data_IF_374250529857
#
_entry.id   IF_374250529857
#
_cell.length_a   1.000
_cell.length_b   1.000
_cell.length_c   1.000
_cell.angle_alpha   90.00
_cell.angle_beta   90.00
_cell.angle_gamma   90.00
#
_symmetry.space_group_name_H-M   'P 1'
#
loop_
_entity.id
_entity.type
_entity.pdbx_description
1 polymer ?
#
# COMPACT_ATOMS: atom_id res chain seq x y z
N UNK A 1 23.28 86.53 5.32
CA UNK A 1 22.83 86.66 4.48
C UNK A 1 21.17 86.32 4.84
N UNK A 2 20.09 86.72 5.62
CA UNK A 2 19.01 86.84 6.06
C UNK A 2 18.47 85.34 5.96
N UNK A 3 17.73 84.85 6.63
CA UNK A 3 16.38 84.97 7.16
C UNK A 3 14.82 85.12 6.45
N UNK A 4 14.13 83.89 6.55
CA UNK A 4 13.47 83.19 7.62
C UNK A 4 12.26 82.12 6.29
N UNK A 5 11.66 81.12 7.51
CA UNK A 5 10.49 81.37 7.59
C UNK A 5 10.11 80.23 8.13
N UNK A 6 9.64 79.87 9.50
CA UNK A 6 8.64 79.54 10.36
C UNK A 6 7.85 78.22 9.80
N UNK A 7 7.29 77.39 10.65
CA UNK A 7 6.30 77.77 12.04
C UNK A 7 6.29 75.95 12.55
N UNK A 8 6.12 76.46 14.24
CA UNK A 8 5.48 75.50 15.19
C UNK A 8 4.49 74.40 15.16
N UNK A 9 4.22 73.87 16.01
CA UNK A 9 4.86 73.15 17.37
C UNK A 9 4.70 71.62 17.42
N UNK A 10 5.16 71.01 18.85
CA UNK A 10 4.74 69.75 18.93
C UNK A 10 3.14 69.03 19.59
N UNK A 11 3.02 67.94 19.32
CA UNK A 11 2.28 66.94 19.82
C UNK A 11 2.40 65.82 18.73
N UNK A 12 2.50 64.71 19.00
CA UNK A 12 2.10 63.77 20.37
C UNK A 12 2.01 61.95 20.22
N UNK A 13 2.32 61.21 21.17
CA UNK A 13 2.23 59.64 21.11
C UNK A 13 3.37 59.02 20.25
N UNK A 14 4.26 58.25 20.89
CA UNK A 14 3.57 57.18 21.94
C UNK A 14 3.35 55.77 21.00
N UNK A 15 4.06 54.87 21.28
CA UNK A 15 3.40 53.39 21.08
C UNK A 15 5.14 52.62 20.61
N UNK A 16 5.73 52.29 21.72
CA UNK A 16 5.78 50.79 22.15
C UNK A 16 6.63 49.21 21.11
N UNK A 17 8.01 49.48 21.77
CA UNK A 17 8.50 48.24 21.11
C UNK A 17 8.28 47.11 22.15
N UNK A 18 7.45 46.01 21.27
CA UNK A 18 6.75 44.39 21.73
C UNK A 18 8.04 43.89 21.22
N UNK A 19 9.17 43.28 22.50
CA UNK A 19 10.04 42.74 22.10
C UNK A 19 9.41 40.90 21.85
N UNK A 20 9.83 40.86 20.80
CA UNK A 20 9.38 39.07 20.36
C UNK A 20 10.61 38.23 19.80
N UNK A 21 10.78 37.37 20.59
CA UNK A 21 11.54 35.77 20.37
C UNK A 21 11.37 34.70 20.81
N UNK A 22 10.18 33.56 20.47
CA UNK A 22 10.47 32.38 20.29
C UNK A 22 10.25 31.42 21.69
N UNK A 23 9.25 31.34 21.85
CA UNK A 23 9.35 30.16 22.73
C UNK A 23 8.96 29.16 20.98
N UNK A 24 9.98 28.06 21.53
CA UNK A 24 9.93 27.11 20.38
C UNK A 24 9.52 25.84 20.91
N UNK A 25 7.74 25.73 21.41
CA UNK A 25 7.30 24.71 20.89
C UNK A 25 7.68 23.38 20.57
N UNK A 26 9.15 22.31 20.49
CA UNK A 26 9.20 21.40 20.14
C UNK A 26 7.73 20.01 20.26
N UNK A 27 7.13 20.31 18.66
CA UNK A 27 6.59 19.10 18.32
C UNK A 27 6.94 17.68 18.30
N UNK A 28 6.72 17.14 19.01
CA UNK A 28 7.18 15.88 18.84
C UNK A 28 6.32 15.39 18.19
N UNK A 29 6.26 15.25 16.55
CA UNK A 29 5.99 14.79 15.35
C UNK A 29 5.94 12.98 15.83
N UNK A 30 5.14 12.16 16.07
CA UNK A 30 4.90 11.03 15.85
C UNK A 30 4.85 10.66 15.11
N UNK A 31 6.35 9.47 14.56
CA UNK A 31 6.00 8.89 13.11
C UNK A 31 4.60 8.01 13.29
N UNK A 32 3.62 8.27 12.79
CA UNK A 32 2.39 7.72 12.38
C UNK A 32 3.42 7.21 10.77
N UNK A 33 3.70 6.23 11.09
CA UNK A 33 3.80 5.68 9.04
C UNK A 33 2.50 5.48 8.51
N UNK A 34 2.63 5.67 7.50
CA UNK A 34 1.74 6.09 6.27
C UNK A 34 0.34 4.69 7.06
N UNK A 35 -0.64 5.20 7.58
CA UNK A 35 -2.06 4.41 7.55
C UNK A 35 -2.46 3.53 7.00
N UNK A 36 -2.03 2.30 6.79
CA UNK A 36 -2.82 1.18 6.26
C UNK A 36 -4.13 1.41 5.89
N UNK A 37 -4.65 2.01 4.80
CA UNK A 37 -6.39 1.69 4.63
C UNK A 37 -6.90 0.44 4.19
N UNK A 38 -8.15 0.01 4.53
CA UNK A 38 -8.42 -1.20 3.87
C UNK A 38 -7.66 -1.71 3.20
N UNK A 39 -6.96 -3.15 3.27
CA UNK A 39 -6.40 -3.62 2.11
C UNK A 39 -7.32 -4.18 1.45
N UNK A 40 -8.32 -4.77 1.75
CA UNK A 40 -9.94 -5.43 1.55
C UNK A 40 -10.91 -4.49 2.01
N UNK A 41 -12.09 -4.02 1.53
CA UNK A 41 -13.37 -3.42 2.04
C UNK A 41 -13.77 -4.47 2.89
N UNK A 42 -14.72 -4.29 3.83
CA UNK A 42 -16.02 -4.99 4.40
C UNK A 42 -17.07 -5.46 3.77
N UNK A 43 -17.41 -4.11 3.00
CA UNK A 43 -18.01 -4.44 1.09
C UNK A 43 -17.56 -5.79 0.52
N UNK A 44 -15.73 -5.53 0.17
CA UNK A 44 -15.71 -6.54 -0.75
C UNK A 44 -15.56 -7.69 -0.23
N UNK A 45 -15.25 -8.17 1.50
CA UNK A 45 -15.11 -9.03 2.19
C UNK A 45 -16.31 -9.75 2.02
N UNK A 46 -17.56 -8.77 1.79
CA UNK A 46 -18.81 -9.35 1.66
C UNK A 46 -19.45 -10.25 0.98
N UNK A 47 -18.60 -9.54 -0.08
CA UNK A 47 -19.02 -10.28 -1.63
C UNK A 47 -19.02 -12.28 -1.31
N UNK A 48 -20.14 -12.35 -2.88
CA UNK A 48 -20.40 -13.95 -2.56
C UNK A 48 -18.83 -14.41 -3.40
N UNK A 49 -18.57 -15.42 -2.24
CA UNK A 49 -17.17 -16.28 -3.40
C UNK A 49 -17.34 -15.99 -4.83
N UNK A 50 -15.98 -16.44 -5.08
CA UNK A 50 -16.17 -16.97 -6.65
C UNK A 50 -16.83 -18.30 -7.18
N UNK A 51 -17.76 -18.48 -8.23
CA UNK A 51 -18.00 -19.41 -8.40
C UNK A 51 -17.51 -21.04 -8.66
N UNK A 52 -17.50 -21.93 -7.75
CA UNK A 52 -16.33 -22.99 -7.71
C UNK A 52 -17.30 -24.01 -9.16
N UNK A 53 -16.01 -24.17 -10.33
CA UNK A 53 -16.80 -24.93 -11.39
C UNK A 53 -15.57 -25.99 -11.30
N UNK A 54 -16.46 -27.42 -11.10
CA UNK A 54 -15.70 -28.75 -11.12
C UNK A 54 -15.10 -28.97 -11.90
N UNK A 55 -13.43 -28.77 -12.15
CA UNK A 55 -13.05 -29.17 -13.17
C UNK A 55 -11.95 -27.89 -13.43
N UNK A 56 -12.20 -27.03 -12.26
CA UNK A 56 -11.40 -25.15 -12.82
C UNK A 56 -12.43 -24.51 -13.50
N UNK A 57 -11.52 -23.59 -13.77
CA UNK A 57 -12.86 -22.23 -14.53
C UNK A 57 -12.45 -22.88 -16.19
N UNK A 58 -13.73 -22.67 -16.58
CA UNK A 58 -13.67 -22.64 -18.19
C UNK A 58 -12.45 -22.20 -18.84
N UNK A 59 -11.79 -21.22 -18.33
CA UNK A 59 -10.74 -20.41 -18.44
C UNK A 59 -9.68 -21.12 -18.77
N UNK A 60 -9.34 -22.19 -17.81
CA UNK A 60 -8.38 -23.00 -17.52
C UNK A 60 -7.73 -24.20 -18.34
N UNK A 61 -8.47 -24.45 -19.23
CA UNK A 61 -8.56 -25.34 -20.06
C UNK A 61 -7.48 -25.25 -20.79
N UNK A 62 -6.15 -26.06 -21.21
CA UNK A 62 -5.48 -25.57 -22.08
C UNK A 62 -4.19 -24.71 -21.51
N UNK A 63 -4.25 -24.51 -20.44
CA UNK A 63 -3.33 -23.18 -19.87
C UNK A 63 -1.89 -24.27 -18.84
N UNK A 64 -1.49 -25.18 -19.54
CA UNK A 64 -0.17 -25.32 -19.05
C UNK A 64 0.86 -24.36 -19.58
N UNK A 65 0.31 -23.30 -18.44
CA UNK A 65 1.26 -21.65 -18.83
C UNK A 65 2.53 -22.29 -18.05
N UNK A 66 3.56 -22.73 -18.69
CA UNK A 66 5.24 -22.87 -18.51
C UNK A 66 5.61 -20.93 -17.58
N UNK A 67 5.57 -20.61 -16.71
CA UNK A 67 5.71 -19.91 -15.92
C UNK A 67 7.58 -19.77 -15.53
N UNK A 68 7.93 -19.06 -16.55
CA UNK A 68 9.25 -18.96 -16.07
C UNK A 68 9.68 -17.84 -15.68
N UNK A 69 9.02 -16.68 -15.48
CA UNK A 69 9.39 -15.41 -15.03
C UNK A 69 9.82 -15.44 -13.69
N UNK A 70 9.87 -14.41 -12.50
CA UNK A 70 10.32 -14.47 -11.44
C UNK A 70 9.45 -15.57 -9.95
N UNK A 71 10.81 -15.74 -9.29
CA UNK A 71 9.98 -16.59 -8.14
C UNK A 71 8.85 -16.25 -7.00
N UNK A 72 8.19 -16.48 -6.48
CA UNK A 72 7.30 -15.95 -5.74
C UNK A 72 7.30 -17.12 -4.55
N UNK A 73 7.89 -16.57 -3.18
CA UNK A 73 7.68 -16.74 -2.29
C UNK A 73 6.55 -16.02 -0.98
N UNK A 74 5.32 -17.53 -1.01
CA UNK A 74 4.82 -16.40 0.33
C UNK A 74 5.16 -16.80 1.41
N UNK A 75 5.33 -15.72 2.32
CA UNK A 75 6.31 -16.45 3.46
C UNK A 75 4.82 -16.02 4.77
N UNK A 76 3.92 -14.78 4.52
CA UNK A 76 2.62 -14.70 5.36
C UNK A 76 1.92 -14.07 4.47
N UNK A 77 0.39 -14.47 4.62
CA UNK A 77 0.48 -15.18 5.53
C UNK A 77 0.54 -17.20 4.97
N UNK A 78 0.17 -17.98 6.07
CA UNK A 78 0.83 -19.34 5.04
C UNK A 78 -0.23 -19.56 4.49
N UNK A 79 -0.47 -20.87 3.56
CA UNK A 79 -1.40 -20.89 2.44
C UNK A 79 -2.41 -22.14 3.03
N UNK A 80 -3.27 -21.83 3.71
CA UNK A 80 -4.16 -22.63 4.86
C UNK A 80 -4.19 -21.99 6.29
N UNK A 81 -3.62 -20.61 6.21
CA UNK A 81 -3.48 -19.89 7.69
C UNK A 81 -4.75 -19.69 7.93
N UNK A 82 -5.16 -19.67 9.35
CA UNK A 82 -6.30 -19.30 10.20
C UNK A 82 -5.64 -18.36 11.41
N UNK A 83 -5.70 -17.18 10.74
CA UNK A 83 -4.73 -15.75 11.68
C UNK A 83 -5.64 -14.98 12.04
N UNK A 84 -5.80 -14.56 13.71
CA UNK A 84 -6.51 -13.52 13.90
C UNK A 84 -5.77 -12.17 13.27
N UNK A 85 -6.40 -10.95 13.13
CA UNK A 85 -6.45 -10.04 12.51
C UNK A 85 -5.50 -8.50 13.53
N UNK A 86 -4.90 -7.95 13.15
CA UNK A 86 -3.98 -7.46 11.41
C UNK A 86 -3.19 -8.70 11.22
N UNK A 87 -3.29 -8.59 9.94
CA UNK A 87 -2.38 -9.70 9.10
C UNK A 87 -1.38 -9.36 8.76
N UNK A 88 -0.02 -9.62 9.10
CA UNK A 88 1.17 -9.78 8.36
C UNK A 88 1.06 -10.20 6.60
N UNK A 89 1.18 -9.06 5.07
CA UNK A 89 1.42 -9.88 4.55
C UNK A 89 3.30 -9.56 4.20
N UNK A 90 3.51 -10.90 3.88
CA UNK A 90 4.97 -11.03 3.80
C UNK A 90 4.94 -11.57 2.44
N UNK A 91 5.76 -11.05 1.23
CA UNK A 91 5.78 -11.76 0.21
C UNK A 91 7.29 -11.46 -0.38
N UNK A 92 8.33 -12.72 -0.94
CA UNK A 92 9.33 -12.37 -1.21
C UNK A 92 9.11 -12.54 -3.15
N UNK A 93 9.96 -11.73 -3.48
CA UNK A 93 10.31 -11.99 -5.41
C UNK A 93 11.81 -12.13 -5.54
N UNK A 94 11.88 -12.94 -6.18
CA UNK A 94 13.18 -13.24 -6.21
C UNK A 94 13.80 -13.67 -7.80
N UNK A 95 14.48 -12.94 -8.55
CA UNK A 95 15.06 -13.06 -10.50
C UNK A 95 15.42 -14.63 -10.55
N UNK A 96 14.22 -15.08 -11.66
CA UNK A 96 14.92 -16.31 -12.00
C UNK A 96 16.34 -16.01 -13.08
N UNK A 97 15.53 -15.75 -14.45
CA UNK A 97 16.90 -15.31 -15.65
C UNK A 97 16.54 -13.57 -15.81
N UNK A 98 16.05 -12.79 -15.46
CA UNK A 98 15.60 -11.46 -15.39
C UNK A 98 15.24 -10.70 -14.17
N UNK A 99 15.60 -9.26 -14.46
CA UNK A 99 15.58 -8.86 -12.87
C UNK A 99 13.64 -8.50 -12.73
N UNK A 100 13.52 -8.59 -11.57
CA UNK A 100 11.91 -8.64 -11.31
C UNK A 100 11.46 -7.04 -12.47
N UNK A 101 10.00 -7.02 -12.68
CA UNK A 101 9.62 -5.83 -12.88
C UNK A 101 8.21 -5.35 -11.90
N UNK A 102 8.79 -4.81 -11.25
CA UNK A 102 7.74 -4.23 -9.84
C UNK A 102 6.59 -3.44 -11.14
N UNK A 103 6.69 -3.23 -11.91
CA UNK A 103 5.55 -2.53 -12.15
C UNK A 103 4.32 -3.35 -13.06
N UNK A 104 4.97 -4.54 -13.45
CA UNK A 104 3.96 -5.83 -13.87
C UNK A 104 3.09 -6.35 -13.03
N UNK A 105 3.72 -5.99 -12.04
CA UNK A 105 3.15 -6.51 -10.44
C UNK A 105 1.50 -6.62 -10.92
N UNK A 106 0.48 -7.81 -10.51
CA UNK A 106 -0.75 -7.69 -10.10
C UNK A 106 -1.68 -8.13 -9.15
N UNK A 107 -2.29 -8.13 -7.86
CA UNK A 107 -2.39 -9.01 -6.84
C UNK A 107 -4.02 -8.33 -7.00
N UNK A 108 -4.59 -9.45 -6.84
CA UNK A 108 -6.39 -9.48 -6.48
C UNK A 108 -7.08 -10.50 -5.61
N UNK A 109 -8.09 -10.30 -5.45
CA UNK A 109 -8.65 -10.84 -4.40
C UNK A 109 -9.70 -11.86 -5.24
N UNK A 110 -10.17 -13.09 -5.34
CA UNK A 110 -11.00 -13.88 -5.72
C UNK A 110 -12.10 -13.82 -4.52
N UNK A 111 -13.05 -12.94 -5.39
CA UNK A 111 -14.73 -13.21 -5.28
C UNK A 111 -15.60 -13.13 -6.53
N UNK A 112 -16.78 -13.07 -6.40
CA UNK A 112 -17.95 -13.51 -7.24
C UNK A 112 -17.21 -12.68 -8.48
N UNK A 113 -16.65 -11.19 -8.28
CA UNK A 113 -15.78 -10.52 -9.30
C UNK A 113 -14.54 -10.27 -8.71
N UNK A 114 -13.24 -10.04 -9.54
CA UNK A 114 -11.52 -10.29 -8.92
C UNK A 114 -11.98 -8.49 -8.41
N UNK A 115 -11.08 -8.45 -7.44
CA UNK A 115 -10.73 -7.06 -7.27
C UNK A 115 -9.44 -6.65 -6.99
N UNK A 116 -9.08 -5.83 -7.57
CA UNK A 116 -7.59 -5.54 -7.82
C UNK A 116 -7.09 -4.57 -6.65
N UNK A 117 -6.41 -4.84 -6.03
CA UNK A 117 -5.51 -4.54 -5.00
C UNK A 117 -3.96 -3.95 -4.91
N UNK A 118 -3.81 -3.72 -6.53
CA UNK A 118 -2.13 -3.40 -6.28
C UNK A 118 -2.37 -2.47 -6.01
N UNK A 119 -3.06 -1.15 -6.05
CA UNK A 119 -2.81 0.05 -5.99
C UNK A 119 -2.54 0.65 -4.03
N UNK A 120 -3.11 -0.53 -3.71
CA UNK A 120 -3.12 -0.25 -2.40
C UNK A 120 -2.16 -0.83 -1.80
N UNK A 121 -1.15 -1.64 -2.05
CA UNK A 121 -0.05 -2.16 -1.83
C UNK A 121 1.32 -1.39 -2.12
N UNK A 122 1.17 -0.56 -2.92
CA UNK A 122 1.68 0.36 -4.05
C UNK A 122 3.00 0.68 -2.78
N UNK A 123 3.22 1.16 -2.04
CA UNK A 123 3.65 1.91 -1.32
C UNK A 123 4.57 0.69 -0.50
N UNK A 124 3.86 -0.61 -0.57
CA UNK A 124 4.73 -1.43 0.26
C UNK A 124 5.45 -2.40 -0.49
N UNK A 125 5.65 -2.30 -1.60
CA UNK A 125 6.04 -3.01 -2.84
C UNK A 125 7.63 -2.89 -3.47
N UNK A 126 8.32 -3.35 -2.99
CA UNK A 126 9.83 -3.31 -3.58
C UNK A 126 10.18 -4.19 -5.02
N UNK A 127 11.22 -4.14 -5.23
CA UNK A 127 12.00 -5.14 -6.17
C UNK A 127 12.15 -6.37 -5.69
N UNK A 128 12.23 -6.70 -4.06
CA UNK A 128 12.22 -7.80 -3.41
C UNK A 128 11.27 -8.59 -2.72
N UNK A 129 10.06 -7.87 -3.08
CA UNK A 129 8.65 -8.54 -2.64
C UNK A 129 7.51 -7.33 -2.07
N UNK A 130 7.00 -7.27 -1.48
CA UNK A 130 5.71 -7.08 -0.85
C UNK A 130 5.69 -7.35 0.48
N UNK A 131 5.43 -6.31 2.01
CA UNK A 131 5.57 -6.51 2.82
C UNK A 131 4.71 -5.42 3.63
N UNK A 132 3.70 -5.74 3.93
CA UNK A 132 2.38 -5.07 4.71
C UNK A 132 2.41 -5.81 6.21
N UNK A 133 3.39 -4.87 7.23
CA UNK A 133 3.02 -5.48 8.58
C UNK A 133 1.79 -5.44 9.28
N UNK A 134 0.57 -5.33 9.19
CA UNK A 134 -0.40 -4.83 9.61
C UNK A 134 -1.77 -4.47 8.79
N UNK A 135 -2.03 -5.41 7.82
CA UNK A 135 -2.60 -5.51 7.11
C UNK A 135 -4.61 -4.67 7.20
N UNK A 136 -5.29 -4.33 6.98
CA UNK A 136 -6.65 -4.32 7.71
C UNK A 136 -7.04 -5.11 6.60
N UNK A 137 -7.63 -6.91 7.24
CA UNK A 137 -8.68 -6.90 6.68
C UNK A 137 -9.16 -7.71 7.24
N UNK A 138 -11.23 -7.78 6.69
CA UNK A 138 -12.06 -8.39 7.25
C UNK A 138 -11.92 -10.01 7.92
N UNK A 139 -12.74 -10.23 8.77
CA UNK A 139 -13.06 -11.39 9.23
C UNK A 139 -13.65 -12.33 7.82
N UNK A 140 -12.85 -13.94 7.66
CA UNK A 140 -13.46 -14.40 6.19
C UNK A 140 -12.35 -15.08 5.41
N UNK A 141 -12.87 -15.93 4.56
CA UNK A 141 -12.09 -16.71 3.55
C UNK A 141 -11.64 -15.37 2.40
N UNK A 142 -10.31 -16.11 1.96
CA UNK A 142 -9.92 -15.24 1.17
C UNK A 142 -8.63 -16.06 0.11
N UNK A 143 -9.18 -15.53 -1.15
CA UNK A 143 -8.19 -16.58 -2.10
C UNK A 143 -7.71 -15.34 -2.86
N UNK A 144 -6.29 -15.11 -2.70
CA UNK A 144 -5.49 -13.75 -3.21
C UNK A 144 -4.76 -14.19 -4.52
N UNK A 145 -4.37 -13.90 -5.83
CA UNK A 145 -3.97 -14.64 -6.75
C UNK A 145 -2.70 -12.94 -7.02
N UNK A 146 -1.85 -13.49 -6.99
CA UNK A 146 -0.05 -13.02 -7.31
C UNK A 146 0.22 -13.04 -8.63
N UNK A 147 0.70 -12.25 -9.17
CA UNK A 147 1.27 -12.39 -10.73
C UNK A 147 2.24 -11.49 -10.79
N UNK A 148 3.71 -11.68 -11.38
CA UNK A 148 4.71 -10.44 -11.85
C UNK A 148 5.86 -11.27 -12.67
N UNK A 149 5.81 -10.33 -13.37
CA UNK A 149 7.14 -10.12 -14.73
C UNK A 149 8.27 -9.69 -14.10
N UNK A 150 9.55 -10.50 -15.36
CA UNK A 150 11.03 -9.76 -15.18
C UNK A 150 10.74 -8.85 -16.37
N UNK A 151 11.55 -8.72 -16.58
CA UNK A 151 11.96 -7.32 -17.79
C UNK A 151 11.82 -7.69 -18.94
N UNK A 152 11.82 -9.18 -19.31
CA UNK A 152 12.16 -9.44 -20.37
C UNK A 152 10.59 -9.92 -20.82
N UNK A 153 9.52 -10.14 -19.85
CA UNK A 153 7.99 -10.06 -19.75
C UNK A 153 8.05 -11.67 -19.62
N UNK A 154 8.71 -12.47 -19.61
CA UNK A 154 8.04 -13.73 -18.40
C UNK A 154 7.65 -13.27 -17.06
N UNK A 155 6.77 -14.39 -16.83
CA UNK A 155 6.18 -14.17 -15.87
C UNK A 155 5.44 -14.90 -14.75
N UNK A 156 5.05 -15.34 -13.84
CA UNK A 156 4.99 -16.29 -13.06
C UNK A 156 3.80 -15.73 -12.49
N UNK A 157 2.82 -16.84 -11.60
CA UNK A 157 1.88 -16.34 -10.70
C UNK A 157 1.85 -17.27 -9.22
N UNK A 158 1.21 -16.78 -8.22
CA UNK A 158 0.75 -17.39 -7.07
C UNK A 158 -0.40 -17.43 -6.89
N UNK A 159 -1.57 -18.70 -6.58
CA UNK A 159 -2.52 -18.45 -5.81
C UNK A 159 -2.09 -18.91 -4.24
N UNK A 160 -2.87 -17.97 -3.44
CA UNK A 160 -2.80 -18.55 -1.83
C UNK A 160 -4.26 -18.50 -1.15
N UNK A 161 -5.04 -19.16 -0.18
CA UNK A 161 -5.97 -18.71 0.40
C UNK A 161 -5.70 -18.89 1.75
N UNK A 162 -6.11 -17.93 2.37
CA UNK A 162 -6.33 -17.92 4.03
C UNK A 162 -7.54 -17.45 4.76
N UNK A 163 -7.58 -17.80 6.08
CA UNK A 163 -8.76 -17.40 6.81
C UNK A 163 -8.21 -16.30 8.10
N UNK A 164 -9.29 -15.31 7.87
CA UNK A 164 -8.69 -14.37 8.72
C UNK A 164 -10.35 -14.72 9.91
N UNK A 165 -9.83 -14.34 11.30
CA UNK A 165 -10.66 -14.88 12.26
C UNK A 165 -10.86 -13.84 12.89
#
# INVERSE_FOLDING_TARGET
MLSLSKKTPWQGMAAMYVLSVCLFSGNLEGASGPEVGWLITPEEAAMAPAPSVPGGSPFDIGRDEVMSGPIIEVVKPVNGAHDPAPIEVYIKFSKQFAPVDVASLKVSVEKFISIDITDRIRDHVTSEGIHVKEAKIPPGEYTVLISVADTEGAWSRKTITFEVL
#
